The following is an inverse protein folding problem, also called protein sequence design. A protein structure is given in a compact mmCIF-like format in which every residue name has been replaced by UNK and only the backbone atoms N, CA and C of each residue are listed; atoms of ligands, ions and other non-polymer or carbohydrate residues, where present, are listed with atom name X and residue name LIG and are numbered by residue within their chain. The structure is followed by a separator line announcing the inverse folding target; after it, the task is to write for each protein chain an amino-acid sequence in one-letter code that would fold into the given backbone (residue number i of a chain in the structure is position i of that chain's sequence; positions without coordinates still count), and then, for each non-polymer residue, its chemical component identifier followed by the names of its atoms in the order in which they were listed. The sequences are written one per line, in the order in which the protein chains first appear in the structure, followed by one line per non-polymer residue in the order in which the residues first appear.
data_IF_169490962608
#
_entry.id   IF_169490962608
#
_cell.length_a   1.000
_cell.length_b   1.000
_cell.length_c   1.000
_cell.angle_alpha   90.00
_cell.angle_beta   90.00
_cell.angle_gamma   90.00
#
_symmetry.space_group_name_H-M   'P 1'
#
loop_
_entity.id
_entity.type
_entity.pdbx_description
1 polymer ?
#
# COMPACT_ATOMS: atom_id res chain seq x y z
N UNK A 1 -2.80 -6.56 -8.50
CA UNK A 1 -3.74 -6.12 -8.74
C UNK A 1 -4.79 -6.75 -9.82
N UNK A 2 -4.13 -6.33 -11.10
CA UNK A 2 -5.54 -6.47 -11.84
C UNK A 2 -5.59 -8.06 -12.65
N UNK A 3 -4.48 -8.89 -12.01
CA UNK A 3 -5.33 -10.58 -11.71
C UNK A 3 -6.29 -10.86 -10.42
N UNK A 4 -5.70 -10.15 -9.81
CA UNK A 4 -6.35 -10.01 -8.21
C UNK A 4 -7.74 -9.77 -7.77
N UNK A 5 -8.16 -8.57 -8.59
CA UNK A 5 -9.73 -8.16 -8.75
C UNK A 5 -10.65 -9.64 -8.24
N UNK A 6 -11.28 -9.16 -7.52
CA UNK A 6 -12.73 -10.04 -7.17
C UNK A 6 -11.70 -11.17 -6.29
N UNK A 7 -10.76 -11.58 -6.00
CA UNK A 7 -10.19 -12.67 -5.09
C UNK A 7 -9.84 -11.93 -3.93
N UNK A 8 -9.62 -12.60 -3.02
CA UNK A 8 -9.21 -12.46 -1.77
C UNK A 8 -8.30 -13.72 -1.51
N UNK A 9 -7.40 -13.21 -0.35
CA UNK A 9 -6.18 -14.13 -0.12
C UNK A 9 -5.91 -14.14 2.09
N UNK A 10 -5.43 -14.91 2.74
CA UNK A 10 -4.86 -14.95 3.58
C UNK A 10 -4.24 -13.69 4.18
N UNK A 11 -2.90 -13.42 3.43
CA UNK A 11 -2.20 -12.55 2.95
C UNK A 11 -1.95 -11.87 1.80
N UNK A 12 -1.36 -10.50 2.29
CA UNK A 12 -0.81 -9.78 0.61
C UNK A 12 0.15 -9.31 0.43
N UNK A 13 0.64 -9.32 -0.31
CA UNK A 13 2.09 -8.89 -0.33
C UNK A 13 2.05 -7.49 -1.52
N UNK A 14 2.22 -6.50 -1.12
CA UNK A 14 2.33 -5.29 -1.90
C UNK A 14 3.31 -4.25 -2.00
N UNK A 15 3.86 -4.80 -3.45
CA UNK A 15 4.77 -3.77 -3.86
C UNK A 15 4.61 -2.61 -3.57
N UNK A 16 5.79 -1.60 -4.18
CA UNK A 16 6.08 -0.27 -3.82
C UNK A 16 5.20 0.57 -5.32
N UNK A 17 5.59 0.16 -6.58
CA UNK A 17 5.28 0.73 -7.73
C UNK A 17 4.10 0.98 -7.82
N UNK A 18 2.76 0.21 -7.11
CA UNK A 18 1.34 0.63 -6.78
C UNK A 18 1.40 1.85 -6.33
N UNK A 19 2.28 2.53 -5.63
CA UNK A 19 1.83 3.73 -5.30
C UNK A 19 2.53 4.78 -6.16
N UNK A 20 3.14 4.75 -7.25
CA UNK A 20 3.54 5.40 -8.67
C UNK A 20 2.84 6.20 -9.73
N UNK A 21 1.53 5.59 -9.72
CA UNK A 21 1.11 6.59 -11.23
C UNK A 21 0.78 7.85 -10.46
N UNK A 22 0.69 8.40 -11.72
CA UNK A 22 0.74 9.51 -10.90
C UNK A 22 -0.40 10.30 -10.94
N UNK A 23 -1.71 9.90 -11.94
CA UNK A 23 -3.21 9.94 -11.87
C UNK A 23 -3.64 9.45 -10.26
N UNK A 24 -3.90 10.27 -9.39
CA UNK A 24 -4.26 10.06 -7.93
C UNK A 24 -5.50 9.38 -8.16
N UNK A 25 -6.99 9.38 -9.15
CA UNK A 25 -7.63 8.41 -8.98
C UNK A 25 -7.30 7.17 -8.98
N UNK A 26 -6.25 6.86 -10.04
CA UNK A 26 -5.65 5.23 -10.42
C UNK A 26 -5.05 4.91 -9.07
N UNK A 27 -4.26 5.71 -8.69
CA UNK A 27 -3.38 5.54 -7.80
C UNK A 27 -4.02 4.93 -6.36
N UNK A 28 -5.45 5.82 -6.38
CA UNK A 28 -6.00 5.08 -5.14
C UNK A 28 -6.87 3.84 -5.17
N UNK A 29 -7.28 3.70 -6.50
CA UNK A 29 -7.94 2.77 -6.90
C UNK A 29 -7.09 1.71 -7.23
N UNK A 30 -5.80 1.28 -7.43
CA UNK A 30 -4.69 0.52 -7.00
C UNK A 30 -4.24 0.36 -5.61
N UNK A 31 -4.36 1.14 -4.95
CA UNK A 31 -3.94 1.04 -3.23
C UNK A 31 -5.28 0.61 -2.93
N UNK A 32 -6.47 0.30 -2.99
CA UNK A 32 -7.60 0.36 -2.63
C UNK A 32 -7.90 -1.04 -2.59
N UNK A 33 -7.56 -1.97 -3.80
CA UNK A 33 -7.77 -3.39 -4.25
C UNK A 33 -6.38 -3.40 -4.29
N UNK A 34 -5.25 -3.30 -3.66
CA UNK A 34 -4.26 -4.13 -3.39
C UNK A 34 -4.02 -4.61 -1.75
N UNK A 35 -4.22 -3.40 -1.23
CA UNK A 35 -4.63 -3.82 0.29
C UNK A 35 -5.91 -4.48 0.87
N UNK A 36 -7.30 -4.35 0.35
CA UNK A 36 -8.63 -5.01 0.15
C UNK A 36 -8.46 -6.38 -0.15
N UNK A 37 -7.23 -7.05 -0.59
CA UNK A 37 -7.71 -8.68 -1.23
C UNK A 37 -7.07 -9.70 0.08
N UNK A 38 -6.62 -8.72 1.49
CA UNK A 38 -5.82 -9.44 2.64
C UNK A 38 -7.05 -9.71 2.93
N UNK A 39 -7.38 -10.90 3.97
CA UNK A 39 -8.11 -11.17 5.09
C UNK A 39 -7.54 -11.37 6.28
N UNK A 40 -6.68 -11.17 6.84
CA UNK A 40 -5.53 -11.59 7.23
C UNK A 40 -4.73 -10.09 8.15
N UNK A 41 -3.36 -9.95 6.88
CA UNK A 41 -2.62 -9.29 7.35
C UNK A 41 -2.22 -8.71 5.81
N UNK A 42 -1.30 -8.16 5.65
CA UNK A 42 -1.04 -7.00 4.32
C UNK A 42 0.36 -6.56 4.62
N UNK A 43 1.53 -6.47 3.99
CA UNK A 43 3.16 -6.80 3.70
C UNK A 43 3.10 -5.72 2.75
N UNK A 44 3.71 -4.08 3.04
CA UNK A 44 3.94 -3.27 1.74
C UNK A 44 5.63 -3.19 2.34
N UNK A 45 5.97 -3.08 0.89
CA UNK A 45 7.19 -2.75 0.74
C UNK A 45 7.47 -0.98 0.06
N UNK A 46 7.79 -0.54 1.00
CA UNK A 46 8.12 0.96 0.84
C UNK A 46 9.44 0.54 0.47
N UNK A 47 10.17 2.35 0.34
CA UNK A 47 11.54 2.24 -0.34
C UNK A 47 12.04 3.53 0.46
N UNK A 48 13.35 3.90 0.30
CA UNK A 48 14.12 4.83 1.28
C UNK A 48 13.12 5.93 0.53
N UNK A 49 12.80 7.38 1.21
CA UNK A 49 12.02 8.24 1.21
C UNK A 49 13.03 9.82 2.05
N UNK A 50 12.47 10.75 1.75
CA UNK A 50 13.41 11.67 3.00
C UNK A 50 13.11 11.45 3.95
N UNK A 51 13.90 12.19 4.96
CA UNK A 51 13.77 11.86 6.50
C UNK A 51 12.64 12.69 7.25
N UNK A 52 12.66 13.73 6.67
CA UNK A 52 11.10 13.77 6.80
C UNK A 52 10.12 13.23 6.28
N UNK A 53 9.49 12.83 5.52
CA UNK A 53 8.63 11.61 5.15
C UNK A 53 8.66 10.24 6.33
N UNK A 54 9.98 10.07 6.02
CA UNK A 54 10.26 8.52 7.31
C UNK A 54 10.03 8.95 8.48
N UNK A 55 9.94 10.67 8.95
CA UNK A 55 9.54 10.52 10.66
C UNK A 55 8.03 10.85 10.48
N UNK A 56 7.17 11.65 9.76
CA UNK A 56 6.18 11.68 9.62
C UNK A 56 5.31 10.47 9.24
N UNK A 57 5.25 9.50 9.10
CA UNK A 57 5.06 8.13 9.02
C UNK A 57 5.84 7.05 9.98
N UNK A 58 6.60 7.37 10.91
CA UNK A 58 7.06 6.64 12.01
C UNK A 58 6.44 7.59 13.27
N UNK A 59 5.58 8.51 13.11
CA UNK A 59 4.86 9.19 13.88
C UNK A 59 3.39 8.44 13.98
N UNK A 60 3.03 8.48 12.60
CA UNK A 60 1.26 7.84 12.19
C UNK A 60 1.45 6.67 12.93
N UNK A 61 2.48 5.89 12.38
CA UNK A 61 2.33 4.50 12.81
C UNK A 61 2.56 4.05 14.17
N UNK A 62 3.14 4.77 15.02
CA UNK A 62 3.31 4.89 16.30
C UNK A 62 1.95 5.23 17.19
N UNK A 63 0.98 5.73 16.93
CA UNK A 63 -0.32 6.20 16.95
C UNK A 63 0.16 7.47 18.49
N UNK A 64 1.08 8.72 17.83
CA UNK A 64 1.78 9.28 18.16
C UNK A 64 1.05 11.01 17.60
#
# INVERSE_FOLDING_TARGET
VHRSQGSSFGEVFVADDVFWPKDLVLRRQLAYVAVSRAQEAVWIAGRPSSADAVKRWSRALRNE
#
